data_IF_297439828096
#
_entry.id   IF_297439828096
#
_cell.length_a   1.000
_cell.length_b   1.000
_cell.length_c   1.000
_cell.angle_alpha   90.00
_cell.angle_beta   90.00
_cell.angle_gamma   90.00
#
_symmetry.space_group_name_H-M   'P 1'
#
loop_
_entity.id
_entity.type
_entity.pdbx_description
1 polymer ?
#
# COMPACT_ATOMS: atom_id res chain seq x y z
N UNK A 1 -17.41 39.59 -7.30
CA UNK A 1 -17.63 37.68 -7.74
C UNK A 1 -18.37 37.44 -6.23
N UNK A 2 -19.15 36.81 -6.41
CA UNK A 2 -20.41 36.17 -5.89
C UNK A 2 -20.13 34.96 -4.86
N UNK A 3 -20.38 34.66 -3.71
CA UNK A 3 -20.42 33.58 -3.02
C UNK A 3 -20.05 32.14 -3.79
N UNK A 4 -21.31 32.29 -4.86
CA UNK A 4 -21.68 31.21 -5.84
C UNK A 4 -20.58 30.90 -6.56
N UNK A 5 -20.24 31.96 -7.31
CA UNK A 5 -19.22 31.66 -8.24
C UNK A 5 -17.44 31.04 -7.76
N UNK A 6 -17.17 31.88 -6.52
CA UNK A 6 -16.02 31.02 -5.89
C UNK A 6 -16.52 29.64 -5.64
N UNK A 7 -17.31 29.15 -4.82
CA UNK A 7 -17.61 27.93 -4.54
C UNK A 7 -17.90 27.32 -6.05
N UNK A 8 -18.43 27.62 -6.73
CA UNK A 8 -18.80 26.21 -8.28
C UNK A 8 -16.96 26.48 -8.70
N UNK A 9 -15.98 27.37 -9.15
CA UNK A 9 -14.62 27.53 -9.33
C UNK A 9 -13.90 26.19 -8.23
N UNK A 10 -14.03 26.30 -6.91
CA UNK A 10 -13.36 25.63 -6.12
C UNK A 10 -13.95 24.18 -6.51
N UNK A 11 -15.44 23.71 -6.44
CA UNK A 11 -15.81 22.63 -6.77
C UNK A 11 -14.97 22.21 -8.09
N UNK A 12 -15.16 23.02 -9.12
CA UNK A 12 -14.76 22.29 -10.58
C UNK A 12 -13.32 22.17 -10.32
N UNK A 13 -12.38 22.65 -9.55
CA UNK A 13 -10.51 22.87 -9.47
C UNK A 13 -10.63 21.18 -8.36
N UNK A 14 -11.82 20.95 -7.46
CA UNK A 14 -11.69 20.03 -6.75
C UNK A 14 -11.63 18.23 -7.76
N UNK A 15 -12.68 18.61 -8.49
CA UNK A 15 -13.10 17.73 -9.52
C UNK A 15 -12.27 17.12 -10.58
N UNK A 16 -11.66 18.47 -11.07
CA UNK A 16 -10.36 18.40 -12.01
C UNK A 16 -9.15 17.63 -11.66
N UNK A 17 -8.77 18.05 -9.96
CA UNK A 17 -7.86 17.39 -9.54
C UNK A 17 -8.17 15.82 -9.12
N UNK A 18 -9.06 15.57 -8.53
CA UNK A 18 -9.51 14.01 -8.73
C UNK A 18 -9.64 13.12 -9.58
N UNK A 19 -10.01 13.86 -11.36
CA UNK A 19 -10.06 12.87 -12.14
C UNK A 19 -9.06 13.25 -13.16
N UNK A 20 -8.21 13.82 -13.04
CA UNK A 20 -7.11 14.20 -13.67
C UNK A 20 -5.45 13.36 -12.94
N UNK A 21 -5.89 13.33 -11.60
CA UNK A 21 -4.82 12.93 -10.97
C UNK A 21 -4.81 11.42 -9.79
N UNK A 22 -3.99 11.05 -9.81
CA UNK A 22 -3.96 10.17 -8.71
C UNK A 22 -3.26 10.76 -7.20
N UNK A 23 -4.19 10.78 -6.36
CA UNK A 23 -4.08 11.49 -5.16
C UNK A 23 -2.85 11.01 -4.09
N UNK A 24 -2.22 11.19 -3.91
CA UNK A 24 -0.96 10.68 -2.40
C UNK A 24 -0.04 9.70 -3.11
N UNK A 25 0.96 9.67 -4.25
CA UNK A 25 1.35 8.12 -4.76
C UNK A 25 2.41 8.46 -3.72
N UNK A 26 3.25 9.40 -2.98
CA UNK A 26 4.17 8.85 -2.29
C UNK A 26 3.61 7.69 -1.07
N UNK A 27 2.62 8.24 -0.62
CA UNK A 27 1.47 7.02 0.49
C UNK A 27 1.89 5.69 0.19
N UNK A 28 1.00 6.06 -0.90
CA UNK A 28 0.56 4.76 -1.94
C UNK A 28 1.61 3.77 -1.80
N UNK A 29 2.90 4.11 -2.27
CA UNK A 29 4.03 4.09 -2.60
C UNK A 29 4.46 3.12 -1.16
N UNK A 30 4.70 3.93 -0.16
CA UNK A 30 4.82 3.54 1.15
C UNK A 30 3.91 2.46 1.84
N UNK A 31 2.57 2.40 1.47
CA UNK A 31 2.03 1.71 1.50
C UNK A 31 2.09 0.03 1.02
N UNK A 32 2.48 0.23 -0.53
CA UNK A 32 2.15 -0.74 -0.86
C UNK A 32 4.23 -1.94 -0.31
N UNK A 33 4.84 -0.80 -0.32
CA UNK A 33 6.14 -1.45 0.30
C UNK A 33 5.58 -2.08 1.89
N UNK A 34 5.06 -1.34 2.25
CA UNK A 34 4.95 -1.74 3.97
C UNK A 34 3.92 -3.15 4.16
N UNK A 35 3.14 -3.17 3.26
CA UNK A 35 2.26 -4.26 3.49
C UNK A 35 2.65 -5.17 3.01
N UNK A 36 3.22 -5.59 1.24
CA UNK A 36 4.18 -6.32 0.78
C UNK A 36 5.38 -6.74 1.54
N UNK A 37 6.19 -5.85 2.02
CA UNK A 37 7.10 -6.49 2.87
C UNK A 37 6.88 -7.00 4.34
N UNK A 38 5.58 -6.69 4.97
CA UNK A 38 5.21 -7.39 6.16
C UNK A 38 5.33 -8.74 5.67
N UNK A 39 4.26 -9.12 5.09
CA UNK A 39 3.79 -10.25 4.73
C UNK A 39 5.00 -11.31 4.21
N UNK A 40 5.97 -10.38 3.62
CA UNK A 40 7.42 -11.41 2.96
C UNK A 40 7.86 -12.10 3.82
N UNK A 41 8.28 -10.96 4.93
CA UNK A 41 8.61 -10.78 6.37
C UNK A 41 8.44 -12.22 7.04
N UNK A 42 6.62 -12.36 6.97
CA UNK A 42 6.10 -12.91 7.78
C UNK A 42 6.30 -14.57 7.26
N UNK A 43 5.89 -14.89 5.88
CA UNK A 43 6.16 -16.26 5.18
C UNK A 43 7.51 -16.32 5.27
N UNK A 44 8.41 -15.37 5.48
CA UNK A 44 10.05 -15.75 5.56
C UNK A 44 10.41 -16.62 6.53
N UNK A 45 9.91 -15.91 7.74
CA UNK A 45 10.25 -16.16 9.49
C UNK A 45 9.08 -18.21 9.63
N UNK A 46 7.55 -17.58 8.80
CA UNK A 46 7.56 -19.24 8.71
C UNK A 46 7.80 -19.89 7.83
N UNK A 47 8.25 -20.05 7.18
CA UNK A 47 8.54 -21.09 6.03
C UNK A 47 9.58 -22.48 7.00
N UNK A 48 9.90 -22.39 8.12
CA UNK A 48 10.19 -23.79 8.65
C UNK A 48 9.39 -24.46 9.12
N UNK A 49 8.06 -23.62 9.68
CA UNK A 49 6.66 -24.24 10.39
C UNK A 49 5.66 -24.15 9.37
N UNK A 50 5.64 -23.66 8.17
CA UNK A 50 4.51 -23.48 7.44
C UNK A 50 3.58 -24.95 6.69
N UNK A 51 3.79 -25.84 7.20
CA UNK A 51 3.14 -27.06 6.65
C UNK A 51 2.44 -27.65 8.33
N UNK A 52 2.79 -26.54 9.37
CA UNK A 52 2.13 -27.47 10.53
C UNK A 52 0.87 -26.30 10.26
N UNK A 53 1.20 -25.05 10.27
CA UNK A 53 0.72 -23.69 9.97
C UNK A 53 -0.23 -23.58 9.13
N UNK A 54 -0.46 -23.99 7.63
CA UNK A 54 -1.12 -23.74 6.48
C UNK A 54 -1.41 -25.51 5.75
N UNK A 55 -0.56 -26.18 5.78
CA UNK A 55 -0.75 -27.38 5.20
C UNK A 55 -1.73 -28.63 5.36
N UNK A 56 -2.33 -29.46 4.93
CA UNK A 56 -3.30 -30.57 4.53
C UNK A 56 -3.63 -30.72 6.20
N UNK A 57 -2.29 -31.45 6.65
CA UNK A 57 -1.83 -31.98 7.84
C UNK A 57 -1.40 -31.18 9.29
N UNK A 58 -1.68 -30.49 9.06
CA UNK A 58 -1.92 -29.34 10.26
C UNK A 58 -2.91 -29.53 11.21
N UNK A 59 -2.72 -28.87 12.67
CA UNK A 59 -3.65 -28.99 13.63
C UNK A 59 -5.08 -28.34 13.07
N UNK A 60 -4.75 -27.74 12.44
CA UNK A 60 -6.58 -27.09 11.62
C UNK A 60 -6.45 -28.15 10.63
N UNK A 61 -7.06 -28.96 10.53
CA UNK A 61 -6.78 -30.17 8.94
C UNK A 61 -7.89 -29.64 8.12
N UNK A 62 -7.10 -30.25 6.59
CA UNK A 62 -8.52 -30.13 5.80
C UNK A 62 -9.78 -29.87 6.22
N UNK A 63 -9.95 -31.07 6.49
CA UNK A 63 -11.50 -30.94 6.76
C UNK A 63 -12.31 -30.12 7.38
N UNK A 64 -11.96 -29.59 8.23
CA UNK A 64 -12.08 -28.42 9.15
C UNK A 64 -12.09 -26.52 8.60
N UNK A 65 -11.36 -26.59 7.53
CA UNK A 65 -11.25 -25.29 7.13
C UNK A 65 -12.54 -25.81 6.06
N UNK A 66 -12.05 -26.83 5.14
CA UNK A 66 -13.35 -26.77 3.98
C UNK A 66 -14.11 -26.95 4.77
N UNK A 67 -14.69 -27.07 5.89
CA UNK A 67 -16.02 -26.64 6.48
C UNK A 67 -16.67 -25.46 6.86
N UNK A 68 -15.66 -24.95 7.38
CA UNK A 68 -15.79 -23.30 7.92
C UNK A 68 -15.57 -22.55 6.22
N UNK A 69 -15.01 -22.65 5.41
CA UNK A 69 -14.92 -22.08 4.09
C UNK A 69 -16.29 -22.55 3.39
N UNK A 70 -16.88 -23.24 3.91
CA UNK A 70 -18.22 -24.04 2.95
C UNK A 70 -19.64 -22.94 3.28
N UNK A 71 -19.30 -23.15 5.12
CA UNK A 71 -20.09 -21.97 5.33
C UNK A 71 -19.67 -20.45 5.30
N UNK A 72 -18.79 -20.00 5.64
CA UNK A 72 -18.15 -18.70 5.59
C UNK A 72 -18.01 -17.58 4.19
N UNK A 73 -17.85 -18.94 2.93
CA UNK A 73 -17.74 -18.50 1.39
C UNK A 73 -16.45 -18.02 1.56
N UNK A 74 -15.37 -17.70 1.94
CA UNK A 74 -14.25 -17.59 2.11
C UNK A 74 -13.58 -17.75 0.86
N UNK A 75 -12.45 -17.24 0.55
CA UNK A 75 -11.92 -17.68 -0.90
C UNK A 75 -9.90 -18.35 -0.56
N UNK A 76 -10.09 -19.36 -0.76
CA UNK A 76 -8.76 -19.91 -0.80
C UNK A 76 -8.35 -20.85 -1.42
N UNK A 77 -7.36 -20.47 -2.62
CA UNK A 77 -6.45 -21.08 -3.68
C UNK A 77 -6.01 -22.91 -2.92
N UNK A 78 -5.49 -22.41 -1.77
CA UNK A 78 -4.91 -23.65 -1.09
C UNK A 78 -5.90 -25.04 -0.72
N UNK A 79 -7.66 -24.42 -0.87
CA UNK A 79 -8.45 -25.29 -0.80
C UNK A 79 -9.09 -26.00 -1.93
N UNK A 80 -8.08 -26.17 -2.79
CA UNK A 80 -8.29 -26.94 -4.42
C UNK A 80 -7.61 -28.40 -4.44
N UNK A 81 -6.66 -28.20 -3.41
CA UNK A 81 -5.81 -29.32 -3.90
C UNK A 81 -4.96 -29.50 -2.22
N UNK A 82 -4.88 -31.04 -1.75
CA UNK A 82 -4.56 -31.55 -0.49
C UNK A 82 -3.05 -31.38 -0.67
N UNK A 83 -3.28 -31.71 -1.81
CA UNK A 83 -1.26 -32.13 -2.53
C UNK A 83 -0.32 -31.35 -1.89
N UNK A 84 0.81 -31.97 -1.28
CA UNK A 84 1.97 -31.39 -0.98
C UNK A 84 2.45 -30.43 -1.99
N UNK A 85 2.98 -30.72 -3.16
CA UNK A 85 3.25 -30.20 -4.99
C UNK A 85 2.50 -28.99 -4.47
N UNK A 86 0.70 -28.92 -4.44
CA UNK A 86 0.46 -27.77 -4.61
C UNK A 86 0.55 -26.59 -3.78
N UNK A 87 0.23 -27.21 -2.53
CA UNK A 87 0.75 -26.28 -1.14
C UNK A 87 1.94 -25.70 -1.09
N UNK A 88 3.21 -25.93 -1.88
CA UNK A 88 4.65 -25.48 -1.70
C UNK A 88 4.38 -24.63 -3.32
N UNK A 89 3.81 -24.77 -4.50
CA UNK A 89 3.35 -23.83 -5.43
C UNK A 89 2.83 -22.22 -4.98
N UNK A 90 1.80 -22.66 -4.42
CA UNK A 90 1.21 -21.77 -3.58
C UNK A 90 1.97 -20.67 -2.33
N UNK A 91 2.45 -21.52 -1.95
CA UNK A 91 3.58 -20.81 -0.70
C UNK A 91 4.25 -19.73 -1.58
N UNK A 92 5.16 -20.86 -2.22
CA UNK A 92 5.96 -20.13 -3.54
C UNK A 92 5.62 -18.67 -4.19
N UNK A 93 3.99 -18.58 -4.68
CA UNK A 93 3.68 -17.84 -5.53
C UNK A 93 3.36 -16.78 -4.92
N UNK A 94 2.94 -16.97 -3.60
CA UNK A 94 3.05 -15.82 -2.21
C UNK A 94 4.17 -15.20 -2.12
N UNK A 95 5.01 -15.40 -1.74
CA UNK A 95 6.19 -15.35 -1.49
C UNK A 95 6.62 -14.54 -2.74
N UNK A 96 6.68 -14.98 -3.81
CA UNK A 96 7.25 -14.11 -4.87
C UNK A 96 6.50 -12.67 -5.54
N UNK A 97 4.89 -13.34 -5.43
CA UNK A 97 3.97 -11.86 -5.44
C UNK A 97 4.32 -10.68 -4.07
N UNK A 98 4.61 -11.33 -2.75
CA UNK A 98 5.21 -10.04 -2.04
C UNK A 98 6.41 -9.49 -2.54
N UNK A 99 7.07 -10.25 -2.87
CA UNK A 99 8.47 -9.73 -3.37
C UNK A 99 7.91 -8.41 -4.62
N UNK A 100 7.49 -9.49 -5.73
CA UNK A 100 7.78 -8.67 -6.61
C UNK A 100 6.59 -7.31 -6.55
N UNK A 101 5.33 -7.41 -5.77
CA UNK A 101 4.68 -6.45 -5.48
C UNK A 101 6.06 -5.02 -4.69
N UNK A 102 6.69 -5.57 -3.62
CA UNK A 102 7.48 -4.63 -2.91
C UNK A 102 8.24 -3.91 -3.59
N UNK A 103 9.00 -4.72 -4.53
CA UNK A 103 10.04 -3.96 -5.60
C UNK A 103 8.91 -3.13 -6.74
N UNK A 104 7.33 -3.33 -6.80
CA UNK A 104 6.89 -2.41 -7.45
C UNK A 104 6.68 -3.03 -8.79
N UNK A 105 7.12 -4.23 -9.27
CA UNK A 105 7.29 -4.52 -10.46
C UNK A 105 5.89 -5.48 -11.12
N UNK A 106 5.28 -4.64 -12.40
CA UNK A 106 4.05 -5.08 -12.67
C UNK A 106 2.51 -4.93 -11.65
N UNK A 107 2.39 -3.55 -11.17
CA UNK A 107 1.51 -3.58 -9.75
C UNK A 107 0.47 -4.02 -9.65
N UNK A 108 -0.17 -3.79 -10.55
CA UNK A 108 -1.58 -3.99 -10.98
C UNK A 108 -1.56 -5.56 -10.60
N UNK A 109 -0.91 -6.51 -11.52
CA UNK A 109 -1.17 -7.85 -11.32
C UNK A 109 -0.56 -8.65 -10.54
N UNK A 110 1.05 -7.74 -10.08
CA UNK A 110 1.22 -8.25 -8.62
C UNK A 110 0.19 -8.09 -7.32
N UNK A 111 -0.63 -7.01 -7.40
CA UNK A 111 -1.14 -6.74 -6.02
C UNK A 111 -2.65 -7.52 -6.20
N UNK A 112 -3.22 -8.07 -7.33
CA UNK A 112 -3.99 -9.47 -7.29
C UNK A 112 -3.45 -10.49 -7.03
N UNK A 113 -1.97 -10.88 -7.78
CA UNK A 113 -1.71 -12.43 -7.24
C UNK A 113 -0.87 -12.29 -5.54
N UNK A 114 -0.50 -11.50 -5.38
CA UNK A 114 -0.70 -10.71 -3.40
C UNK A 114 -1.75 -11.13 -2.85
N UNK A 115 -3.04 -10.31 -3.45
CA UNK A 115 -4.47 -10.41 -2.46
C UNK A 115 -4.58 -11.54 -2.59
N UNK A 116 -5.00 -12.49 -3.65
CA UNK A 116 -4.26 -13.89 -3.97
C UNK A 116 -3.90 -14.99 -2.84
N UNK A 117 -2.65 -15.00 -2.62
CA UNK A 117 -1.97 -15.14 -1.51
C UNK A 117 -2.00 -14.91 -0.42
N UNK A 118 -2.50 -13.86 0.23
CA UNK A 118 -3.19 -13.07 1.52
C UNK A 118 -3.68 -13.93 1.92
N UNK A 119 -5.33 -13.70 1.04
CA UNK A 119 -6.32 -14.32 1.28
C UNK A 119 -6.56 -15.87 1.33
N UNK A 120 -5.36 -16.97 0.22
CA UNK A 120 -5.43 -18.36 0.73
C UNK A 120 -4.75 -18.53 1.99
N UNK A 121 -3.63 -18.07 2.60
CA UNK A 121 -3.53 -18.34 3.83
C UNK A 121 -4.24 -18.00 4.86
N UNK A 122 -4.43 -17.20 4.91
CA UNK A 122 -5.43 -16.42 5.90
C UNK A 122 -6.47 -17.13 6.32
N UNK A 123 -7.56 -17.26 5.01
CA UNK A 123 -8.69 -18.03 5.25
C UNK A 123 -8.29 -19.51 5.31
N UNK A 124 -7.11 -20.12 4.92
CA UNK A 124 -6.63 -21.70 5.14
C UNK A 124 -6.62 -21.66 6.56
N UNK A 125 -6.16 -20.83 7.90
CA UNK A 125 -5.95 -20.72 9.14
C UNK A 125 -6.13 -19.72 9.66
N UNK A 126 -7.49 -19.56 9.94
CA UNK A 126 -8.11 -18.07 10.32
C UNK A 126 -7.51 -18.17 11.73
N UNK A 127 -6.66 -19.23 12.60
CA UNK A 127 -6.89 -19.09 13.78
C UNK A 127 -5.24 -18.66 14.60
N UNK A 128 -4.15 -18.93 13.32
CA UNK A 128 -2.38 -18.68 13.09
C UNK A 128 -2.81 -16.72 13.43
N UNK A 129 -3.50 -15.69 12.57
CA UNK A 129 -2.99 -14.69 12.96
C UNK A 129 -3.35 -13.59 14.04
N UNK A 130 -3.48 -12.19 14.00
CA UNK A 130 -3.48 -11.86 14.84
C UNK A 130 -4.38 -10.30 14.24
N UNK A 131 -4.56 -9.29 15.08
CA UNK A 131 -5.22 -8.11 14.49
C UNK A 131 -4.58 -7.20 13.62
N UNK A 132 -3.27 -7.03 13.12
CA UNK A 132 -2.60 -7.51 12.24
C UNK A 132 -2.79 -7.68 10.87
N UNK A 133 -3.06 -9.13 11.45
CA UNK A 133 -3.37 -9.87 9.57
C UNK A 133 -4.91 -9.27 9.69
N UNK A 134 -5.37 -9.36 9.85
CA UNK A 134 -6.68 -8.81 9.87
C UNK A 134 -6.75 -7.44 8.78
N UNK A 135 -5.71 -6.37 9.16
CA UNK A 135 -5.33 -5.41 8.52
C UNK A 135 -4.68 -5.95 7.11
N UNK A 136 -3.18 -6.48 7.07
CA UNK A 136 -3.23 -7.44 5.60
C UNK A 136 -4.33 -7.87 4.85
N UNK A 137 -4.87 -8.11 5.51
CA UNK A 137 -6.27 -9.38 5.21
C UNK A 137 -7.03 -7.85 3.83
N UNK A 138 -7.35 -7.04 4.60
CA UNK A 138 -8.70 -5.75 4.05
C UNK A 138 -7.39 -4.92 3.04
N UNK A 139 -6.23 -4.72 3.69
CA UNK A 139 -5.22 -3.70 2.86
C UNK A 139 -4.97 -4.35 1.42
N UNK A 140 -4.98 -5.83 1.43
CA UNK A 140 -4.33 -6.58 0.48
C UNK A 140 -5.53 -6.44 -1.04
N UNK A 141 -6.60 -6.54 -0.80
CA UNK A 141 -8.02 -6.14 -1.22
C UNK A 141 -8.02 -4.69 -2.06
N UNK A 142 -7.89 -3.78 -1.23
CA UNK A 142 -7.72 -2.61 -1.28
C UNK A 142 -6.55 -1.98 -2.63
N UNK A 143 -5.00 -2.52 -2.03
CA UNK A 143 -4.05 -2.33 -3.27
C UNK A 143 -4.41 -2.70 -4.76
N UNK A 144 -5.21 -3.78 -4.78
CA UNK A 144 -5.80 -3.83 -6.03
C UNK A 144 -6.43 -2.85 -6.74
N UNK A 145 -6.93 -1.53 -6.19
CA UNK A 145 -7.70 -0.67 -6.60
C UNK A 145 -6.68 0.59 -6.65
N UNK A 146 -5.33 0.48 -5.77
CA UNK A 146 -4.56 1.30 -5.82
C UNK A 146 -3.57 1.37 -7.40
N UNK A 147 -3.40 3.03 -7.64
CA UNK A 147 -2.58 3.73 -8.36
C UNK A 147 -0.85 3.51 -7.75
N UNK A 148 -0.46 1.95 -6.96
CA UNK A 148 0.27 1.87 -5.58
C UNK A 148 2.15 2.14 -6.75
N UNK A 149 1.29 1.70 -7.72
CA UNK A 149 2.62 1.80 -8.40
C UNK A 149 3.93 3.15 -9.26
N UNK A 150 3.12 4.65 -8.87
CA UNK A 150 3.30 6.00 -9.48
C UNK A 150 4.98 6.08 -9.17
N UNK A 151 5.47 5.91 -7.90
CA UNK A 151 7.04 6.09 -7.34
C UNK A 151 7.13 4.76 -6.93
N UNK A 152 9.11 5.26 -6.89
CA UNK A 152 9.62 3.87 -5.87
C UNK A 152 9.47 2.50 -6.34
N UNK A 153 8.77 2.33 -7.31
CA UNK A 153 8.56 1.11 -8.27
C UNK A 153 9.78 1.00 -9.50
N UNK A 154 9.58 -0.45 -10.09
CA UNK A 154 10.03 -0.88 -11.45
C UNK A 154 9.42 -0.64 -12.48
N UNK A 155 7.65 -0.29 -12.29
CA UNK A 155 7.19 0.28 -13.32
C UNK A 155 7.31 1.92 -13.40
N UNK A 156 7.39 2.23 -12.42
CA UNK A 156 7.50 4.22 -12.52
C UNK A 156 9.10 4.51 -13.56
N UNK A 157 10.03 3.24 -12.80
CA UNK A 157 11.23 2.96 -13.55
C UNK A 157 11.12 2.73 -15.33
N UNK A 158 10.42 1.74 -15.25
CA UNK A 158 9.85 1.80 -17.15
C UNK A 158 9.53 2.98 -17.44
N UNK A 159 8.46 3.81 -17.01
CA UNK A 159 7.56 4.83 -17.65
C UNK A 159 8.32 5.59 -17.52
N UNK A 160 9.62 6.34 -17.24
CA UNK A 160 10.71 7.09 -16.90
C UNK A 160 11.21 7.13 -18.37
N UNK A 161 11.46 5.64 -18.15
CA UNK A 161 12.83 5.24 -19.45
C UNK A 161 11.94 5.19 -20.75
N UNK A 162 10.61 4.97 -20.91
CA UNK A 162 10.04 5.28 -22.11
C UNK A 162 9.74 6.54 -22.38
N UNK A 163 9.47 7.71 -21.53
CA UNK A 163 9.24 9.16 -21.58
C UNK A 163 10.74 9.41 -21.88
N UNK A 164 11.81 9.31 -21.93
CA UNK A 164 12.93 9.61 -21.91
C UNK A 164 13.71 9.18 -23.65
N UNK A 165 12.34 8.65 -24.69
CA UNK A 165 12.81 7.95 -25.87
C UNK A 165 13.19 6.40 -25.87
N UNK A 166 13.47 5.87 -24.75
CA UNK A 166 13.88 4.53 -24.76
C UNK A 166 13.04 3.30 -24.01
N UNK A 167 12.27 3.31 -24.93
CA UNK A 167 11.40 2.33 -25.06
C UNK A 167 11.68 0.79 -25.19
N UNK A 168 11.69 -0.17 -24.05
CA UNK A 168 11.73 -1.52 -24.29
C UNK A 168 11.08 -2.13 -24.73
N UNK A 169 10.64 -3.23 -25.41
CA UNK A 169 9.39 -3.82 -26.04
C UNK A 169 8.67 -4.81 -24.62
N UNK A 170 7.56 -4.11 -24.45
CA UNK A 170 6.90 -5.19 -23.02
C UNK A 170 6.14 -6.53 -23.34
N UNK A 171 7.20 -7.68 -23.46
CA UNK A 171 6.31 -8.73 -23.34
C UNK A 171 6.07 -9.58 -21.83
N UNK A 172 6.33 -9.01 -21.11
CA UNK A 172 6.37 -9.42 -19.56
C UNK A 172 4.55 -9.13 -19.53
N UNK A 173 4.10 -8.65 -19.85
CA UNK A 173 2.43 -7.84 -19.84
C UNK A 173 1.95 -8.72 -19.98
N UNK A 174 1.86 -9.03 -21.67
CA UNK A 174 1.13 -10.39 -22.43
C UNK A 174 0.92 -11.35 -21.87
N UNK A 175 2.57 -11.80 -21.87
CA UNK A 175 2.80 -13.34 -20.93
C UNK A 175 2.03 -13.16 -19.57
N UNK A 176 1.79 -12.86 -18.97
CA UNK A 176 0.87 -12.57 -17.69
C UNK A 176 -0.24 -12.37 -17.89
N UNK A 177 -1.09 -11.43 -18.61
CA UNK A 177 -2.30 -11.76 -19.28
C UNK A 177 -2.64 -13.21 -19.31
N UNK A 178 -2.15 -13.73 -20.17
CA UNK A 178 -2.02 -14.89 -21.05
C UNK A 178 -1.92 -16.08 -20.10
N UNK A 179 -1.14 -16.15 -18.86
CA UNK A 179 -1.08 -17.14 -18.52
C UNK A 179 -2.07 -17.01 -17.33
N UNK A 180 -2.74 -15.81 -16.67
CA UNK A 180 -3.35 -15.30 -15.64
C UNK A 180 -4.87 -16.17 -16.57
N UNK A 181 -5.09 -15.87 -17.75
CA UNK A 181 -6.39 -15.81 -18.33
C UNK A 181 -6.25 -17.63 -18.62
N UNK A 182 -5.53 -18.59 -19.34
CA UNK A 182 -5.19 -19.32 -19.23
C UNK A 182 -5.71 -19.96 -17.55
N UNK A 183 -5.10 -20.10 -16.86
CA UNK A 183 -4.94 -20.57 -15.15
C UNK A 183 -6.58 -20.47 -14.44
N UNK A 184 -7.37 -18.96 -14.80
CA UNK A 184 -8.69 -18.53 -14.59
C UNK A 184 -9.71 -19.40 -15.58
N UNK A 185 -9.25 -19.68 -16.86
CA UNK A 185 -10.15 -20.56 -17.42
C UNK A 185 -10.36 -21.90 -16.94
N UNK A 186 -9.01 -22.50 -16.71
CA UNK A 186 -8.85 -23.81 -16.37
C UNK A 186 -9.90 -23.99 -14.68
N UNK A 187 -9.68 -23.39 -14.12
CA UNK A 187 -9.89 -23.51 -12.51
C UNK A 187 -11.44 -22.95 -13.01
N UNK A 188 -12.11 -22.01 -14.06
CA UNK A 188 -13.61 -22.55 -14.30
C UNK A 188 -14.34 -23.05 -14.47
N UNK A 189 -13.57 -24.02 -15.04
CA UNK A 189 -14.31 -25.83 -15.10
C UNK A 189 -13.81 -26.82 -14.07
N UNK A 190 -12.92 -26.84 -12.83
CA UNK A 190 -13.27 -27.69 -12.14
C UNK A 190 -13.93 -27.77 -10.84
N UNK A 191 -14.73 -26.22 -11.31
CA UNK A 191 -15.90 -26.13 -9.87
C UNK A 191 -15.58 -25.71 -8.54
N UNK A 192 -14.27 -25.90 -8.22
CA UNK A 192 -13.76 -25.27 -6.79
C UNK A 192 -13.70 -23.93 -6.41
N UNK A 193 -14.53 -22.88 -7.40
CA UNK A 193 -14.48 -22.02 -7.26
C UNK A 193 -15.81 -20.74 -7.14
N UNK A 194 -16.39 -20.61 -6.58
CA UNK A 194 -17.72 -19.87 -6.22
C UNK A 194 -17.89 -18.91 -6.99
N UNK A 195 -19.09 -18.93 -7.87
CA UNK A 195 -19.06 -18.05 -8.82
C UNK A 195 -19.05 -16.38 -8.50
N UNK A 196 -19.22 -16.14 -7.13
CA UNK A 196 -19.00 -14.36 -6.98
C UNK A 196 -17.35 -14.47 -7.24
N UNK A 197 -16.82 -15.19 -6.96
CA UNK A 197 -14.50 -14.82 -6.85
C UNK A 197 -14.50 -15.64 -8.46
N UNK A 198 -15.12 -16.08 -9.04
CA UNK A 198 -15.20 -16.00 -10.21
C UNK A 198 -15.51 -14.83 -11.29
N UNK A 199 -16.32 -14.10 -11.14
CA UNK A 199 -16.72 -12.93 -11.33
C UNK A 199 -15.88 -11.57 -11.32
N UNK A 200 -15.33 -12.03 -9.74
CA UNK A 200 -14.38 -10.78 -9.40
C UNK A 200 -12.84 -10.97 -10.34
N UNK A 201 -12.36 -12.13 -10.33
CA UNK A 201 -11.01 -12.13 -11.37
C UNK A 201 -11.28 -12.07 -12.89
N UNK A 202 -12.15 -12.94 -13.41
CA UNK A 202 -12.80 -12.40 -14.86
C UNK A 202 -12.86 -10.90 -15.37
N UNK A 203 -13.70 -10.07 -13.93
CA UNK A 203 -13.86 -8.78 -14.39
C UNK A 203 -12.00 -7.99 -14.31
N UNK A 204 -11.58 -8.45 -13.28
CA UNK A 204 -10.20 -7.95 -12.89
C UNK A 204 -9.25 -8.29 -14.41
N UNK A 205 -9.63 -9.55 -14.91
CA UNK A 205 -8.44 -10.06 -16.16
C UNK A 205 -9.10 -9.14 -17.34
N UNK A 206 -10.00 -8.76 -17.40
CA UNK A 206 -10.72 -8.55 -18.72
C UNK A 206 -10.62 -6.68 -18.74
N UNK A 207 -10.53 -6.09 -17.68
CA UNK A 207 -9.97 -4.64 -17.57
C UNK A 207 -8.80 -4.58 -17.55
N UNK A 208 -7.68 -5.07 -17.26
CA UNK A 208 -6.34 -5.63 -17.76
C UNK A 208 -6.55 -5.73 -19.27
N UNK A 209 -6.85 -6.55 -19.86
CA UNK A 209 -7.17 -6.62 -21.16
C UNK A 209 -7.48 -5.39 -22.24
N UNK A 210 -8.37 -5.07 -21.69
CA UNK A 210 -9.37 -3.28 -22.51
C UNK A 210 -7.79 -2.69 -22.44
N UNK A 211 -7.11 -2.45 -21.15
CA UNK A 211 -6.17 -1.42 -20.68
C UNK A 211 -5.49 -1.82 -21.67
N UNK A 212 -4.63 -2.86 -21.75
CA UNK A 212 -3.51 -3.35 -22.58
C UNK A 212 -4.04 -3.13 -24.23
N UNK A 213 -5.34 -3.07 -24.58
CA UNK A 213 -5.72 -3.44 -25.73
C UNK A 213 -5.91 -1.81 -26.05
N UNK A 214 -6.63 -0.86 -25.43
CA UNK A 214 -6.57 0.77 -25.60
C UNK A 214 -4.94 1.50 -25.43
N UNK A 215 -4.17 0.96 -25.11
CA UNK A 215 -2.38 1.51 -24.65
C UNK A 215 -1.89 1.00 -26.01
N UNK A 216 -2.91 -0.20 -26.81
CA UNK A 216 -2.10 -0.73 -28.39
C UNK A 216 -2.33 0.16 -29.32
N UNK A 217 -4.03 0.35 -29.01
CA UNK A 217 -4.76 1.25 -30.48
C UNK A 217 -4.88 2.37 -30.21
N UNK A 218 -5.34 3.28 -29.01
CA UNK A 218 -5.47 4.41 -29.01
C UNK A 218 -5.08 5.08 -27.92
N UNK A 219 -3.81 4.92 -27.88
CA UNK A 219 -2.45 5.53 -26.16
C UNK A 219 -3.14 7.34 -25.99
N UNK A 220 -3.51 7.82 -26.93
CA UNK A 220 -4.24 9.49 -26.82
C UNK A 220 -5.44 9.47 -26.93
N UNK A 221 -6.53 8.68 -27.07
CA UNK A 221 -8.07 8.58 -27.51
C UNK A 221 -8.41 8.40 -26.46
N UNK A 222 -10.16 9.23 -26.53
CA UNK A 222 -10.88 9.32 -25.72
C UNK A 222 -11.17 8.24 -24.94
N UNK A 223 -11.83 6.71 -25.79
CA UNK A 223 -11.41 5.51 -24.62
C UNK A 223 -10.81 5.66 -23.22
N UNK A 224 -9.49 5.61 -23.88
CA UNK A 224 -8.11 5.43 -23.45
C UNK A 224 -8.16 6.69 -21.76
N UNK A 225 -8.59 7.81 -22.19
CA UNK A 225 -8.62 9.38 -21.21
C UNK A 225 -9.62 8.53 -20.32
N UNK A 226 -10.97 7.80 -20.50
CA UNK A 226 -12.11 7.56 -19.76
C UNK A 226 -11.23 6.87 -18.49
N UNK A 227 -10.67 5.45 -19.08
CA UNK A 227 -10.11 4.65 -18.45
C UNK A 227 -8.98 5.68 -17.47
N UNK A 228 -8.50 6.24 -17.85
CA UNK A 228 -7.57 6.82 -17.10
C UNK A 228 -8.27 7.95 -15.80
N UNK A 229 -9.52 8.65 -16.09
CA UNK A 229 -10.46 8.89 -15.06
C UNK A 229 -11.02 8.02 -13.74
N UNK A 230 -11.88 6.98 -14.66
CA UNK A 230 -12.10 6.32 -13.61
C UNK A 230 -11.15 5.04 -12.95
N UNK A 231 -10.03 4.89 -13.36
CA UNK A 231 -8.86 4.27 -12.73
C UNK A 231 -8.24 5.08 -11.42
N UNK A 232 -8.30 6.44 -11.85
CA UNK A 232 -7.83 7.75 -10.84
C UNK A 232 -9.25 7.72 -9.46
N UNK A 233 -10.14 7.73 -9.75
CA UNK A 233 -11.39 7.86 -9.16
C UNK A 233 -11.09 6.55 -8.50
N UNK A 234 -10.72 5.42 -8.64
CA UNK A 234 -11.22 4.01 -7.95
C UNK A 234 -9.74 4.28 -6.81
N UNK A 235 -8.62 5.12 -7.90
CA UNK A 235 -7.46 4.87 -6.59
C UNK A 235 -7.72 5.79 -5.74
N UNK A 236 -8.34 6.68 -5.86
CA UNK A 236 -8.84 7.89 -5.05
C UNK A 236 -9.62 8.09 -3.78
N UNK A 237 -10.70 6.57 -4.21
CA UNK A 237 -11.70 5.84 -3.01
C UNK A 237 -10.98 5.19 -2.32
N UNK A 238 -9.98 4.43 -3.27
CA UNK A 238 -9.47 3.52 -2.05
C UNK A 238 -8.40 4.14 -0.99
N UNK A 239 -7.69 4.71 -1.66
CA UNK A 239 -6.93 5.88 -0.64
C UNK A 239 -8.24 6.43 0.50
N UNK A 240 -9.12 7.08 0.32
CA UNK A 240 -10.01 6.77 1.40
C UNK A 240 -10.77 6.57 2.06
N UNK A 241 -11.02 5.08 1.47
CA UNK A 241 -10.80 3.77 2.57
C UNK A 241 -9.84 3.33 3.58
N UNK A 242 -8.54 3.24 2.44
CA UNK A 242 -7.50 3.04 3.46
C UNK A 242 -7.52 4.09 4.74
N UNK A 243 -7.61 5.46 4.72
CA UNK A 243 -7.27 6.20 5.54
C UNK A 243 -9.16 5.94 7.00
N UNK A 244 -9.77 6.15 6.09
CA UNK A 244 -10.93 5.68 7.25
C UNK A 244 -11.18 4.73 7.74
N UNK A 245 -10.48 3.29 7.61
CA UNK A 245 -10.29 2.12 7.70
C UNK A 245 -9.50 2.53 8.85
N UNK A 246 -8.25 2.65 9.01
CA UNK A 246 -7.04 3.14 10.04
C UNK A 246 -7.46 4.18 11.16
N UNK A 247 -8.45 5.11 10.67
CA UNK A 247 -9.29 6.52 11.76
C UNK A 247 -10.16 5.14 12.53
N UNK A 248 -10.94 3.81 11.67
CA UNK A 248 -11.73 3.05 12.92
C UNK A 248 -11.17 2.04 13.46
N UNK A 249 -9.57 1.85 12.75
CA UNK A 249 -9.08 0.92 13.97
C UNK A 249 -8.56 1.51 15.60
N UNK A 250 -8.09 2.74 15.19
CA UNK A 250 -8.00 3.05 16.08
C UNK A 250 -9.16 4.21 17.38
N UNK A 251 -9.77 4.20 16.47
CA UNK A 251 -11.16 4.68 17.23
C UNK A 251 -11.53 3.41 18.13
N UNK A 252 -12.15 2.40 17.70
CA UNK A 252 -13.09 0.96 18.23
C UNK A 252 -11.95 0.36 19.35
N UNK A 253 -9.98 0.65 18.48
CA UNK A 253 -9.09 0.00 19.71
C UNK A 253 -9.16 0.81 21.24
N UNK A 254 -10.00 2.25 20.57
CA UNK A 254 -9.83 3.52 21.98
C UNK A 254 -11.33 3.02 23.09
N UNK A 255 -12.04 3.17 22.13
CA UNK A 255 -13.26 3.09 22.58
C UNK A 255 -13.76 1.82 23.48
N UNK A 256 -12.87 0.92 23.02
CA UNK A 256 -13.13 -0.70 23.33
C UNK A 256 -12.27 -0.44 25.17
N UNK A 257 -11.22 -0.21 25.02
CA UNK A 257 -10.31 0.01 25.77
C UNK A 257 -11.24 0.83 27.16
N UNK A 258 -11.93 1.96 27.23
CA UNK A 258 -12.45 2.71 27.60
C UNK A 258 -13.74 1.83 28.63
N UNK A 259 -14.02 1.29 28.29
CA UNK A 259 -15.31 0.25 28.76
C UNK A 259 -14.57 -1.08 29.97
N UNK A 260 -12.86 -1.17 29.21
CA UNK A 260 -12.85 -1.81 30.13
C UNK A 260 -11.94 -1.57 31.20
N UNK A 261 -12.59 -2.19 32.29
CA UNK A 261 -12.08 -2.16 33.94
C UNK A 261 -10.60 -2.02 34.56
N UNK A 262 -9.72 -2.79 33.70
CA UNK A 262 -8.44 -2.87 33.79
C UNK A 262 -7.75 -1.24 33.69
N UNK A 263 -8.69 -0.70 32.29
CA UNK A 263 -8.04 0.90 32.11
C UNK A 263 -8.67 1.84 32.45
N UNK A 264 -9.55 1.58 33.20
CA UNK A 264 -10.59 2.40 34.42
C UNK A 264 -9.58 2.25 35.68
N UNK A 265 -9.05 1.48 35.85
CA UNK A 265 -8.21 1.17 36.78
C UNK A 265 -6.72 1.77 36.83
N UNK A 266 -6.10 1.72 35.23
CA UNK A 266 -5.09 2.18 35.16
C UNK A 266 -3.87 1.23 35.22
N UNK A 267 -4.12 0.25 35.04
CA UNK A 267 -3.56 -1.15 35.62
C UNK A 267 -3.42 -2.00 33.96
N UNK A 268 -4.02 -1.80 32.83
CA UNK A 268 -4.33 -2.60 31.82
C UNK A 268 -2.75 -2.73 31.44
N UNK A 269 -1.95 -1.73 30.95
CA UNK A 269 -0.13 -2.65 30.45
C UNK A 269 0.29 -3.32 31.62
N UNK A 270 0.26 -3.39 32.40
CA UNK A 270 0.54 -4.17 33.11
C UNK A 270 0.79 -6.01 33.03
N UNK A 271 -0.67 -6.05 32.47
CA UNK A 271 -1.05 -7.48 31.95
C UNK A 271 -0.68 -8.25 31.03
N UNK A 272 -0.55 -7.80 29.72
CA UNK A 272 0.51 -8.24 29.06
C UNK A 272 1.56 -8.24 28.82
N UNK A 273 2.59 -7.62 29.89
CA UNK A 273 4.31 -7.44 30.42
C UNK A 273 4.24 -8.59 30.67
N UNK A 274 3.13 -9.21 31.71
CA UNK A 274 3.11 -10.28 32.54
C UNK A 274 3.25 -11.36 32.13
N UNK A 275 1.92 -11.78 31.08
CA UNK A 275 1.34 -12.74 30.09
C UNK A 275 3.01 -13.54 29.48
N UNK A 276 3.02 -15.23 29.81
CA UNK A 276 4.27 -15.75 29.49
C UNK A 276 4.38 -15.63 28.06
N UNK A 277 3.32 -15.57 27.13
CA UNK A 277 3.16 -15.54 25.83
C UNK A 277 3.76 -14.05 24.83
N UNK A 278 2.83 -12.83 25.67
CA UNK A 278 3.92 -11.91 25.18
C UNK A 278 4.65 -11.55 26.05
N UNK A 279 5.63 -11.61 26.63
CA UNK A 279 6.43 -11.11 27.51
C UNK A 279 8.15 -12.00 27.47
N UNK A 280 8.63 -11.68 25.60
CA UNK A 280 9.75 -12.30 25.26
C UNK A 280 11.23 -11.83 26.57
N UNK A 281 10.73 -10.80 27.46
CA UNK A 281 11.84 -9.93 27.92
C UNK A 281 11.14 -9.77 29.00
N UNK A 282 11.14 -10.90 29.93
CA UNK A 282 10.35 -10.91 31.62
C UNK A 282 11.02 -9.72 32.15
N UNK A 283 12.25 -9.55 32.71
CA UNK A 283 13.16 -8.36 33.36
C UNK A 283 13.19 -7.12 32.79
N UNK A 284 12.54 -6.82 31.16
CA UNK A 284 12.08 -5.18 31.25
C UNK A 284 10.83 -4.90 31.02
N UNK A 285 9.74 -6.20 31.43
CA UNK A 285 8.43 -6.18 31.81
C UNK A 285 8.26 -5.70 33.27
N UNK A 286 9.07 -6.25 34.01
CA UNK A 286 9.36 -5.95 35.46
C UNK A 286 9.93 -4.74 35.63
N UNK A 287 11.02 -4.24 34.91
CA UNK A 287 11.47 -2.51 34.77
C UNK A 287 10.61 -1.28 34.19
N UNK A 288 10.10 -2.06 33.38
CA UNK A 288 9.02 -1.21 32.50
C UNK A 288 7.61 -1.01 33.83
N UNK A 289 7.30 -1.91 34.63
CA UNK A 289 6.54 -1.96 35.51
C UNK A 289 6.30 -1.42 37.09
N UNK A 290 8.18 -1.80 37.08
CA UNK A 290 8.55 -1.09 38.90
C UNK A 290 8.31 -0.06 39.07
N UNK A 291 7.78 0.94 38.28
CA UNK A 291 7.24 2.00 38.60
C UNK A 291 5.48 2.36 38.42
N UNK A 292 4.61 2.32 39.25
CA UNK A 292 3.36 2.31 39.16
C UNK A 292 2.87 3.59 38.30
N UNK A 293 3.06 4.26 38.68
CA UNK A 293 2.90 6.26 37.62
C UNK A 293 3.28 5.96 36.34
N UNK A 294 4.56 5.28 35.66
CA UNK A 294 4.50 4.92 34.41
C UNK A 294 3.57 4.22 33.78
N UNK A 295 3.21 3.34 34.07
CA UNK A 295 2.01 2.37 34.30
C UNK A 295 0.70 2.82 33.95
N UNK A 296 0.15 4.16 34.94
CA UNK A 296 -0.75 4.63 35.00
C UNK A 296 -0.96 5.81 33.52
N UNK A 297 0.21 6.01 33.78
CA UNK A 297 0.69 7.19 32.16
C UNK A 297 0.39 6.70 31.12
N UNK A 298 1.50 5.20 30.57
CA UNK A 298 1.14 4.71 29.64
C UNK A 298 -0.23 4.25 29.49
N UNK A 299 -0.74 3.85 30.45
CA UNK A 299 -2.70 2.97 30.12
C UNK A 299 -3.17 4.23 30.02
N UNK A 300 -3.12 5.12 30.23
CA UNK A 300 -4.42 6.37 29.72
C UNK A 300 -3.77 6.77 28.75
N UNK A 301 -2.41 7.34 28.35
CA UNK A 301 -1.76 7.85 27.46
C UNK A 301 -2.06 6.97 25.86
N UNK A 302 -2.00 5.49 26.22
CA UNK A 302 -2.37 4.99 24.68
C UNK A 302 -3.92 5.09 24.37
N UNK A 303 -4.88 5.37 25.14
CA UNK A 303 -6.21 5.44 25.03
C UNK A 303 -6.21 7.03 24.52
N UNK A 304 -5.80 8.19 25.62
CA UNK A 304 -6.28 9.18 24.67
C UNK A 304 -5.67 9.56 23.58
N UNK A 305 -4.20 8.84 23.13
CA UNK A 305 -3.73 9.37 22.04
C UNK A 305 -5.00 8.22 20.68
N UNK A 306 -5.03 7.04 20.36
CA UNK A 306 -5.76 6.49 19.90
C UNK A 306 -7.60 7.03 20.01
N UNK A 307 -8.02 7.51 20.59
CA UNK A 307 -9.28 7.98 20.85
C UNK A 307 -8.98 9.59 19.90
N UNK A 308 -8.15 9.94 20.50
CA UNK A 308 -8.28 11.71 19.93
C UNK A 308 -7.42 11.69 18.05
N UNK A 309 -6.96 10.72 17.76
CA UNK A 309 -6.66 10.54 16.33
C UNK A 309 -7.79 10.76 15.32
N UNK A 310 -8.80 10.07 15.63
CA UNK A 310 -9.03 10.28 14.15
C UNK A 310 -10.07 11.83 14.16
N UNK A 311 -10.18 12.62 14.83
CA UNK A 311 -11.02 13.65 15.53
C UNK A 311 -9.56 14.76 15.16
N UNK A 312 -8.40 14.63 15.44
CA UNK A 312 -7.61 15.58 15.03
C UNK A 312 -7.26 15.28 13.45
N UNK A 313 -7.17 14.32 12.95
CA UNK A 313 -6.59 14.47 11.73
C UNK A 313 -6.33 15.34 10.69
N UNK A 314 -7.94 16.23 10.33
CA UNK A 314 -7.56 17.41 9.51
C UNK A 314 -6.29 18.45 10.19
N UNK A 315 -6.15 18.24 11.45
CA UNK A 315 -4.84 19.39 12.18
C UNK A 315 -3.79 18.74 12.01
N UNK A 316 -3.10 19.07 10.47
CA UNK A 316 -1.52 19.02 10.17
C UNK A 316 -0.65 18.94 11.46
N UNK A 317 -0.78 19.53 12.46
CA UNK A 317 -0.06 19.41 13.54
C UNK A 317 0.14 18.55 14.76
N UNK A 318 -0.96 18.67 15.25
CA UNK A 318 -1.81 17.65 15.95
C UNK A 318 -1.54 15.97 15.66
N UNK A 319 -1.95 15.73 14.64
CA UNK A 319 -2.05 14.81 13.93
C UNK A 319 -0.88 14.55 13.78
N UNK A 320 0.40 15.06 13.09
CA UNK A 320 1.73 14.78 13.29
C UNK A 320 2.11 14.38 14.14
N UNK A 321 2.03 14.77 15.75
CA UNK A 321 2.23 14.69 16.88
C UNK A 321 1.75 13.79 17.25
N UNK A 322 0.32 13.07 17.13
CA UNK A 322 -0.43 11.66 17.36
C UNK A 322 0.55 10.61 16.87
N UNK A 323 0.44 10.62 14.90
CA UNK A 323 0.97 9.71 14.37
C UNK A 323 2.94 9.29 15.20
N UNK A 324 3.34 10.40 15.31
CA UNK A 324 4.54 9.91 15.91
C UNK A 324 4.38 9.21 17.34
N UNK A 325 3.79 9.45 18.40
CA UNK A 325 3.26 8.78 19.35
C UNK A 325 2.52 7.21 18.92
N UNK A 326 1.84 7.13 17.98
CA UNK A 326 1.16 5.85 17.51
C UNK A 326 2.17 4.93 17.12
N UNK A 327 3.08 5.65 15.99
CA UNK A 327 4.21 4.69 15.50
C UNK A 327 5.18 4.23 16.77
N UNK A 328 5.32 5.47 18.13
CA UNK A 328 6.23 4.72 19.02
C UNK A 328 5.41 3.77 20.07
N UNK A 329 3.70 3.56 19.67
CA UNK A 329 3.63 2.35 20.64
C UNK A 329 4.17 1.08 19.87
N UNK A 330 3.43 0.99 18.40
CA UNK A 330 3.81 0.21 17.81
C UNK A 330 5.06 -0.27 17.86
N UNK A 331 6.35 1.03 17.80
CA UNK A 331 7.48 -0.01 18.05
C UNK A 331 7.85 -0.62 19.45
N UNK A 332 7.04 0.13 20.57
CA UNK A 332 7.08 -0.59 21.65
C UNK A 332 6.66 -1.92 22.01
N UNK A 333 5.37 -2.11 21.15
CA UNK A 333 5.14 -3.71 20.85
C UNK A 333 5.69 -4.44 20.32
N UNK A 334 6.28 -3.78 19.23
CA UNK A 334 7.08 -5.10 18.51
C UNK A 334 8.00 -5.59 19.34
N UNK A 335 8.86 -4.07 20.17
CA UNK A 335 10.48 -4.91 21.02
C UNK A 335 9.74 -5.98 22.35
N UNK A 336 8.88 -4.99 22.88
CA UNK A 336 8.37 -5.61 24.18
C UNK A 336 7.44 -6.60 24.62
N UNK A 337 6.38 -6.73 23.38
CA UNK A 337 5.62 -7.53 23.55
C UNK A 337 5.58 -8.86 22.74
N UNK A 338 6.81 -8.50 21.63
CA UNK A 338 7.67 -9.78 20.65
C UNK A 338 6.32 -10.04 19.75
N UNK A 339 5.64 -8.71 19.23
CA UNK A 339 4.62 -8.72 18.43
C UNK A 339 5.17 -7.74 16.86
N UNK A 340 6.17 -8.50 16.04
CA UNK A 340 6.73 -7.27 15.25
C UNK A 340 5.98 -7.45 13.91
N UNK A 341 5.13 -8.15 13.80
CA UNK A 341 4.67 -8.46 12.50
C UNK A 341 3.04 -7.65 12.65
N UNK A 342 2.08 -7.71 13.44
CA UNK A 342 0.95 -6.81 13.94
C UNK A 342 1.69 -5.37 13.78
N UNK A 343 3.11 -4.79 14.80
CA UNK A 343 3.47 -3.46 14.37
C UNK A 343 3.94 -2.93 13.02
N UNK A 344 4.83 -3.98 12.17
CA UNK A 344 4.61 -3.47 11.18
C UNK A 344 3.52 -3.22 9.94
N UNK A 345 2.55 -4.26 10.19
CA UNK A 345 1.55 -3.40 9.50
C UNK A 345 0.72 -2.40 10.04
N UNK A 346 0.19 -2.18 11.30
CA UNK A 346 -0.37 -0.79 11.75
C UNK A 346 0.45 0.00 11.24
N UNK A 347 1.96 -0.05 11.32
CA UNK A 347 3.02 1.05 10.94
C UNK A 347 2.72 1.51 9.28
N UNK A 348 2.66 0.15 8.61
CA UNK A 348 2.20 0.57 6.75
C UNK A 348 0.96 0.88 7.27
N UNK A 349 -0.01 1.01 7.14
CA UNK A 349 -1.69 1.47 7.73
C UNK A 349 -0.81 2.92 7.84
N UNK A 350 -0.27 3.47 9.17
CA UNK A 350 -0.31 4.66 9.33
C UNK A 350 0.54 5.51 8.51
N UNK A 351 1.11 5.03 7.65
CA UNK A 351 2.04 5.94 6.20
C UNK A 351 1.34 6.38 5.58
N UNK A 352 0.53 6.22 5.65
CA UNK A 352 -1.06 6.97 5.10
C UNK A 352 -1.23 8.33 5.15
N UNK A 353 -0.75 8.75 6.58
CA UNK A 353 -1.11 9.94 6.76
C UNK A 353 0.15 10.57 6.77
N UNK A 354 1.48 9.93 6.65
CA UNK A 354 2.88 10.46 6.66
C UNK A 354 2.94 11.87 5.41
N UNK A 355 3.71 13.09 5.97
CA UNK A 355 3.74 14.27 4.98
C UNK A 355 4.60 13.91 3.92
N UNK A 356 4.20 14.21 2.88
CA UNK A 356 4.32 14.57 1.58
C UNK A 356 6.03 15.21 1.55
N UNK A 357 6.39 16.00 1.92
CA UNK A 357 7.69 16.59 2.10
C UNK A 357 8.64 15.61 2.88
N UNK A 358 8.25 15.12 3.91
CA UNK A 358 8.53 14.12 4.68
C UNK A 358 9.28 12.95 3.83
N UNK A 359 8.18 12.10 2.99
CA UNK A 359 8.72 11.00 2.12
C UNK A 359 9.37 11.17 1.11
N UNK A 360 9.39 12.91 0.08
CA UNK A 360 10.25 13.28 -0.67
C UNK A 360 11.97 12.95 -0.09
N UNK A 361 11.96 13.95 1.40
CA UNK A 361 12.93 13.66 2.13
C UNK A 361 14.10 12.53 2.39
N UNK A 362 12.90 11.89 3.21
CA UNK A 362 13.49 10.00 3.07
C UNK A 362 13.82 9.59 1.57
N UNK A 363 13.08 9.51 0.27
CA UNK A 363 13.54 9.02 -0.93
C UNK A 363 14.51 9.67 -0.94
N UNK A 364 15.32 11.00 -1.18
CA UNK A 364 16.16 11.58 -1.42
C UNK A 364 17.50 11.80 -0.87
N UNK A 365 17.42 10.48 1.15
CA UNK A 365 18.36 10.56 1.36
C UNK A 365 18.86 9.12 1.15
N UNK A 366 17.78 8.51 0.88
CA UNK A 366 17.99 6.93 0.25
C UNK A 366 18.61 7.02 -1.24
N UNK A 367 18.19 8.08 -1.87
CA UNK A 367 18.95 7.83 -3.08
C UNK A 367 20.22 7.99 -3.38
N UNK A 368 20.79 9.50 -2.41
CA UNK A 368 21.90 10.07 -2.23
C UNK A 368 22.99 8.75 -1.51
N UNK A 369 22.15 7.41 -0.36
CA UNK A 369 22.67 6.78 0.21
C UNK A 369 23.41 5.38 -1.03
N UNK A 370 22.38 5.24 -1.70
CA UNK A 370 22.78 4.53 -2.97
C UNK A 370 23.69 4.98 -3.73
N UNK A 371 23.24 6.15 -4.38
CA UNK A 371 24.73 6.68 -5.28
C UNK A 371 26.29 6.17 -4.72
N UNK A 372 26.39 6.85 -3.35
CA UNK A 372 27.73 6.36 -2.72
C UNK A 372 27.63 4.79 -2.18
N UNK A 373 27.18 4.24 -2.20
CA UNK A 373 27.30 2.97 -2.47
C UNK A 373 26.93 2.20 -3.57
N UNK A 374 26.59 2.77 -4.55
CA UNK A 374 26.72 2.54 -6.36
C UNK A 374 26.90 3.41 -7.28
N UNK A 375 28.45 3.83 -7.18
CA UNK A 375 28.53 4.91 -7.97
C UNK A 375 28.25 5.21 -9.56
N UNK A 376 27.88 3.68 -10.16
CA UNK A 376 28.07 3.80 -11.52
C UNK A 376 27.09 3.68 -12.06
N UNK A 377 25.80 4.18 -11.09
CA UNK A 377 24.35 3.63 -11.46
C UNK A 377 23.65 4.39 -12.03
N UNK A 378 24.51 5.74 -12.89
CA UNK A 378 24.12 7.17 -13.40
C UNK A 378 23.53 6.55 -14.38
N UNK A 379 22.55 6.67 -15.49
CA UNK A 379 22.00 6.95 -16.27
C UNK A 379 22.85 7.38 -17.42
N UNK A 380 23.32 7.53 -18.15
CA UNK A 380 24.14 7.93 -18.70
C UNK A 380 22.73 9.10 -19.88
N UNK A 381 22.85 10.26 -19.77
CA UNK A 381 21.67 10.75 -20.84
C UNK A 381 20.76 11.65 -20.06
N UNK A 382 21.09 12.62 -18.66
CA UNK A 382 20.20 13.43 -18.11
C UNK A 382 20.53 14.82 -19.00
N UNK A 383 19.37 15.78 -19.87
CA UNK A 383 19.74 16.82 -20.59
C UNK A 383 20.31 17.63 -19.39
N UNK A 384 21.83 18.26 -20.18
CA UNK A 384 22.05 19.34 -19.29
C UNK A 384 21.46 20.63 -19.48
N UNK A 385 21.16 21.20 -18.49
CA UNK A 385 19.68 22.61 -18.65
C UNK A 385 21.10 23.56 -18.67
N UNK A 386 21.02 24.07 -19.91
CA UNK A 386 21.51 25.66 -20.33
C UNK A 386 21.46 26.57 -18.71
N UNK A 387 22.74 26.72 -18.65
CA UNK A 387 22.80 27.70 -17.99
C UNK A 387 21.92 28.95 -18.48
N UNK A 388 21.34 30.35 -17.76
CA UNK A 388 20.74 31.52 -18.46
C UNK A 388 21.63 32.26 -19.01
N UNK A 389 21.05 31.96 -20.60
CA UNK A 389 21.67 33.54 -21.22
C UNK A 389 22.11 34.65 -20.66
N UNK A 390 23.19 35.01 -19.86
CA UNK A 390 23.55 36.39 -19.91
C UNK A 390 22.72 37.51 -20.44
N UNK A 391 21.69 38.45 -19.85
CA UNK A 391 20.93 39.78 -20.74
C UNK A 391 22.03 40.02 -21.61
N UNK A 392 21.81 40.14 -22.93
CA UNK A 392 23.17 40.84 -23.86
C UNK A 392 22.66 42.37 -23.57
N UNK A 393 23.16 43.40 -23.68
CA UNK A 393 23.18 44.74 -23.37
C UNK A 393 22.66 45.54 -24.51
N UNK A 394 21.44 46.45 -24.33
CA UNK A 394 20.62 47.08 -25.38
C UNK A 394 22.05 47.37 -26.54
N UNK A 395 21.84 47.17 -27.87
CA UNK A 395 22.20 48.40 -28.81
C UNK A 395 21.47 49.19 -29.27
N UNK A 396 21.69 50.47 -29.84
CA UNK A 396 21.52 50.98 -30.46
C UNK A 396 20.17 51.56 -30.99
N UNK A 397 19.80 52.70 -30.42
CA UNK A 397 18.95 53.39 -31.44
C UNK A 397 19.61 53.80 -32.55
N UNK A 398 18.90 53.54 -33.51
CA UNK A 398 19.01 53.90 -34.74
C UNK A 398 17.91 54.70 -35.47
N UNK A 399 17.64 55.86 -35.65
CA UNK A 399 16.94 57.32 -36.17
C UNK A 399 16.15 56.45 -37.32
N UNK A 400 14.66 56.76 -37.69
CA UNK A 400 13.69 56.97 -38.48
C UNK A 400 13.84 58.13 -38.57
N UNK A 401 14.28 58.89 -39.96
CA UNK A 401 13.50 59.87 -40.62
C UNK A 401 14.14 60.28 -41.69
N UNK A 402 13.09 59.99 -42.53
CA UNK A 402 13.87 60.72 -43.95
C UNK A 402 12.84 60.05 -45.21
N UNK A 403 11.40 60.81 -45.49
CA UNK A 403 11.02 60.70 -46.58
C UNK A 403 10.88 62.11 -47.71
N UNK A 404 11.30 61.86 -48.73
CA UNK A 404 11.04 62.84 -49.66
C UNK A 404 10.31 62.51 -50.79
N UNK A 405 9.28 63.51 -50.72
CA UNK A 405 8.08 63.68 -52.04
C UNK A 405 9.46 64.64 -52.97
N UNK A 406 8.74 64.45 -54.53
CA UNK A 406 8.45 63.51 -55.36
C UNK A 406 9.35 63.71 -56.79
N UNK A 407 8.67 62.62 -58.01
CA UNK A 407 8.25 63.11 -58.94
C UNK A 407 8.35 61.74 -60.23
N UNK A 408 7.61 60.91 -60.65
CA UNK A 408 6.98 62.02 -62.12
C UNK A 408 5.76 60.85 -61.91
#
# INVERSE_FOLDING_TARGET
MTRLARFGAQLYAALQKITASPLAPYQSAVIRIGFASTWLLFLLREYPHRRELYGPDGPWSWDLAQQLISENHAFSVLMWSDGRAWFELVYAAAVLASLLLALGWRTRTMSVLFMIGVLSLQNRSVFVGDGGDNVIHLMSIYLVLTRCGQVWSLDARRAARARSGLPRPDRAGPVLWWVAGLALAAITFTGDVRTGWLLVFWSLWAVHGVWWFLNLRAPDGDPRLLCDVVANLAHNAALLVIMIEACLIYATAGWYKIQGSRWQDGSAVYYPLHLDYFSPWPALGDLLTSYGPMVLLVTYGTVAVQVAFPFTVFNRRVKNVLLVLMITEHLAIAVVLGLPFFSLAMIAADAVFLPTPFLKWLGGRVARARERVFPGTRAEGGPEVPGPRPADGGQGAADVSGVPVTRT
#
